data_IF_249994820095
#
_entry.id   IF_249994820095
#
_cell.length_a   1.000
_cell.length_b   1.000
_cell.length_c   1.000
_cell.angle_alpha   90.00
_cell.angle_beta   90.00
_cell.angle_gamma   90.00
#
_symmetry.space_group_name_H-M   'P 1'
#
loop_
_entity.id
_entity.type
_entity.pdbx_description
1 polymer ?
#
# COMPACT_ATOMS: atom_id res chain seq x y z
N UNK A 1 -3.18 24.13 6.36
CA UNK A 1 -3.63 22.87 5.77
C UNK A 1 -3.95 22.15 6.26
N UNK A 2 -5.11 21.39 7.25
CA UNK A 2 -4.80 20.02 8.25
C UNK A 2 -4.79 19.11 7.20
N UNK A 3 -5.35 18.90 6.03
CA UNK A 3 -4.62 17.51 4.84
C UNK A 3 -4.66 18.06 3.71
N UNK A 4 -4.44 17.46 2.41
CA UNK A 4 -4.29 17.38 1.90
C UNK A 4 -4.38 15.94 0.71
N UNK A 5 -4.62 15.71 -0.40
CA UNK A 5 -4.57 14.71 -0.73
C UNK A 5 -4.30 14.95 -2.27
N UNK A 6 -3.28 13.97 -3.30
CA UNK A 6 -3.61 13.97 -4.79
C UNK A 6 -3.21 12.60 -5.59
N UNK A 7 -4.31 12.17 -5.82
CA UNK A 7 -4.51 11.24 -6.62
C UNK A 7 -4.03 10.87 -8.53
N UNK A 8 -3.44 10.28 -9.27
CA UNK A 8 -3.17 10.41 -10.46
C UNK A 8 -3.53 8.93 -11.11
N UNK A 9 -3.76 8.62 -12.60
CA UNK A 9 -3.55 7.72 -13.18
C UNK A 9 -3.41 8.32 -14.71
N UNK A 10 -2.39 7.48 -15.42
CA UNK A 10 -2.30 7.87 -16.58
C UNK A 10 -1.92 6.91 -17.56
N UNK A 11 -2.68 6.52 -18.35
CA UNK A 11 -2.44 5.20 -19.62
C UNK A 11 -1.10 5.92 -20.21
N UNK A 12 0.26 5.34 -20.13
CA UNK A 12 1.57 5.94 -20.90
C UNK A 12 1.46 4.65 -21.85
N UNK A 13 1.31 3.71 -22.13
CA UNK A 13 0.95 2.93 -23.35
C UNK A 13 0.06 2.19 -23.79
N UNK A 14 -0.47 2.03 -24.67
CA UNK A 14 -1.80 1.41 -25.12
C UNK A 14 -1.35 0.10 -25.91
N UNK A 15 -1.49 -1.05 -25.34
CA UNK A 15 -1.93 -2.47 -25.93
C UNK A 15 -2.79 -2.77 -26.55
N UNK A 16 -4.18 -2.16 -26.60
CA UNK A 16 -5.02 -2.60 -27.50
C UNK A 16 -6.53 -1.91 -27.29
N UNK A 17 -7.90 -2.07 -27.60
CA UNK A 17 -8.69 -1.53 -27.62
C UNK A 17 -9.52 -1.16 -26.99
N UNK A 18 -9.65 -1.77 -25.56
CA UNK A 18 -9.97 -1.95 -24.31
C UNK A 18 -9.37 -0.81 -23.77
N UNK A 19 -11.15 -0.26 -22.58
CA UNK A 19 -10.21 0.72 -21.99
C UNK A 19 -9.53 0.75 -21.07
N UNK A 20 -8.75 -0.06 -20.85
CA UNK A 20 -7.86 -0.62 -19.59
C UNK A 20 -6.75 -1.47 -20.36
N UNK A 21 -6.55 -1.80 -21.90
CA UNK A 21 -5.91 -2.68 -22.37
C UNK A 21 -4.38 -1.87 -22.66
N UNK A 22 -3.57 -1.67 -21.69
CA UNK A 22 -2.28 -0.91 -21.95
C UNK A 22 -0.92 -0.83 -20.44
N UNK A 23 -0.32 0.07 -20.07
CA UNK A 23 0.82 -0.16 -19.41
C UNK A 23 -0.57 1.37 -18.69
N UNK A 24 -0.79 1.43 -17.34
CA UNK A 24 -0.86 2.31 -16.71
C UNK A 24 -0.19 3.03 -15.47
N UNK A 25 0.40 4.05 -15.81
CA UNK A 25 1.11 4.42 -14.29
C UNK A 25 -0.17 5.11 -12.97
N UNK A 26 -0.39 4.84 -11.69
CA UNK A 26 -1.35 5.30 -11.24
C UNK A 26 -0.48 5.46 -9.68
N UNK A 27 -1.15 6.45 -9.02
CA UNK A 27 -0.06 6.85 -7.72
C UNK A 27 -0.72 7.62 -6.82
N UNK A 28 -0.87 8.22 -5.49
CA UNK A 28 -0.99 9.67 -5.01
C UNK A 28 -0.13 9.57 -3.47
N UNK A 29 -0.31 10.84 -3.32
CA UNK A 29 0.27 11.36 -2.28
C UNK A 29 -1.19 11.75 -1.35
N UNK A 30 -0.68 11.52 0.56
CA UNK A 30 -1.52 12.21 0.97
C UNK A 30 -0.62 12.80 2.08
N UNK A 31 -0.85 14.25 2.65
CA UNK A 31 -1.01 14.82 4.20
C UNK A 31 -1.88 14.96 4.64
N UNK A 32 -1.42 14.62 6.20
CA UNK A 32 -1.72 14.89 7.07
C UNK A 32 -1.66 15.73 8.21
N UNK A 33 -1.93 16.65 9.21
CA UNK A 33 -1.32 17.15 10.05
C UNK A 33 -1.12 16.27 10.90
N UNK A 34 0.66 16.25 11.42
CA UNK A 34 0.92 14.84 12.20
C UNK A 34 0.65 15.33 13.73
N UNK A 35 -0.17 16.48 14.04
CA UNK A 35 -0.38 16.71 15.60
C UNK A 35 -1.65 16.00 15.46
N UNK A 36 -2.49 15.97 14.33
CA UNK A 36 -3.92 15.28 14.74
C UNK A 36 -3.93 14.04 14.61
N UNK A 37 -2.97 12.85 13.79
CA UNK A 37 -2.93 12.08 13.12
C UNK A 37 -1.76 11.19 13.20
N UNK A 38 -1.72 9.91 13.68
CA UNK A 38 -0.45 8.76 14.11
C UNK A 38 0.40 9.07 12.48
N UNK A 39 -0.71 8.54 11.31
CA UNK A 39 0.16 8.27 9.66
C UNK A 39 -0.19 9.83 9.41
N UNK A 40 1.41 10.51 9.07
CA UNK A 40 1.31 12.16 8.23
C UNK A 40 0.79 12.03 7.34
N UNK A 41 1.80 11.26 6.40
CA UNK A 41 1.97 10.96 5.09
C UNK A 41 1.99 9.27 4.45
N UNK A 42 1.68 9.54 3.31
CA UNK A 42 1.16 8.02 2.54
C UNK A 42 1.22 8.38 0.99
N UNK A 43 2.58 7.97 0.60
CA UNK A 43 3.13 8.30 -0.70
C UNK A 43 2.60 7.13 -1.55
N UNK A 44 2.32 6.58 -2.48
CA UNK A 44 1.84 5.34 -3.24
C UNK A 44 2.43 5.58 -4.97
N UNK A 45 2.77 4.64 -5.40
CA UNK A 45 2.96 4.21 -7.06
C UNK A 45 2.88 3.31 -6.98
N UNK A 46 2.08 2.77 -8.34
CA UNK A 46 2.24 1.66 -9.21
C UNK A 46 1.85 1.95 -10.36
N UNK A 47 2.56 0.80 -11.44
CA UNK A 47 2.61 0.01 -12.85
C UNK A 47 1.24 -0.82 -12.80
N UNK A 48 0.01 -0.68 -13.85
CA UNK A 48 -0.54 -1.92 -13.78
C UNK A 48 -0.78 -2.02 -15.51
N UNK A 49 -0.65 -3.18 -15.93
CA UNK A 49 -0.63 -3.57 -17.50
C UNK A 49 -1.51 -4.67 -17.50
N UNK A 50 -2.62 -4.47 -18.66
CA UNK A 50 -3.21 -5.52 -19.15
C UNK A 50 -2.61 -6.69 -20.04
N UNK A 51 -2.67 -7.68 -19.69
CA UNK A 51 -2.55 -9.43 -20.58
C UNK A 51 -2.45 -9.27 -21.88
N UNK A 52 -2.99 -8.07 -22.94
CA UNK A 52 -2.86 -7.92 -23.65
C UNK A 52 -1.96 -8.54 -24.41
N UNK A 53 -0.69 -7.98 -24.36
CA UNK A 53 0.54 -8.35 -24.94
C UNK A 53 0.68 -9.79 -24.53
N UNK A 54 0.65 -10.64 -24.21
CA UNK A 54 0.44 -12.20 -24.09
C UNK A 54 -0.97 -12.66 -24.17
N UNK A 55 -1.63 -11.83 -25.41
CA UNK A 55 -3.57 -12.71 -25.28
C UNK A 55 -4.22 -12.85 -24.61
N UNK A 56 -3.97 -12.36 -23.42
CA UNK A 56 -4.78 -12.44 -22.32
C UNK A 56 -5.72 -10.73 -21.90
N UNK A 57 -6.49 -10.22 -22.45
CA UNK A 57 -6.84 -9.26 -22.52
C UNK A 57 -7.84 -8.68 -21.24
N UNK A 58 -8.56 -9.61 -20.44
CA UNK A 58 -8.76 -9.78 -19.48
C UNK A 58 -7.86 -9.84 -18.07
N UNK A 59 -6.76 -10.46 -17.96
CA UNK A 59 -5.89 -10.40 -16.93
C UNK A 59 -5.08 -9.08 -16.90
N UNK A 60 -4.71 -8.80 -15.35
CA UNK A 60 -3.73 -7.91 -15.18
C UNK A 60 -2.90 -8.19 -14.15
N UNK A 61 -1.56 -7.90 -14.58
CA UNK A 61 -0.26 -7.37 -13.86
C UNK A 61 0.04 -6.44 -13.06
N UNK A 62 0.07 -5.95 -12.08
CA UNK A 62 0.62 -5.03 -10.91
C UNK A 62 2.00 -4.96 -10.54
N UNK A 63 2.62 -3.71 -10.22
CA UNK A 63 3.63 -3.77 -9.33
C UNK A 63 3.01 -2.23 -8.62
N UNK A 64 3.59 -2.34 -7.41
CA UNK A 64 3.22 -1.08 -6.13
C UNK A 64 4.14 -0.94 -5.52
N UNK A 65 4.57 0.15 -4.95
CA UNK A 65 5.40 0.54 -4.06
C UNK A 65 4.45 1.43 -2.91
N UNK A 66 4.09 1.67 -1.69
CA UNK A 66 3.96 2.38 -0.98
C UNK A 66 4.97 2.93 0.72
N UNK A 67 4.99 4.19 0.68
CA UNK A 67 5.79 4.84 1.90
C UNK A 67 4.66 5.48 2.46
N UNK A 68 4.71 4.76 4.26
CA UNK A 68 3.63 5.82 5.17
C UNK A 68 4.80 6.09 6.51
N UNK A 69 4.73 7.36 6.48
CA UNK A 69 5.11 7.77 7.59
C UNK A 69 4.40 8.00 8.91
N UNK A 70 5.18 7.70 9.79
CA UNK A 70 4.39 8.10 11.07
C UNK A 70 4.73 9.17 11.37
N UNK A 71 3.67 10.28 12.08
CA UNK A 71 3.61 11.36 13.16
C UNK A 71 5.28 11.74 14.12
N UNK A 72 5.72 12.64 13.98
CA UNK A 72 7.22 12.86 15.13
C UNK A 72 5.95 13.09 16.33
N UNK A 73 5.07 13.43 16.19
CA UNK A 73 4.30 13.86 17.67
C UNK A 73 4.02 12.29 18.47
N UNK A 74 3.71 11.20 17.21
CA UNK A 74 3.44 9.68 17.92
C UNK A 74 4.95 9.11 18.43
N UNK A 75 5.61 9.47 17.41
CA UNK A 75 7.47 9.34 17.87
C UNK A 75 8.20 9.66 19.10
N UNK A 76 7.47 10.66 19.56
CA UNK A 76 7.79 11.27 20.65
C UNK A 76 7.28 10.76 22.27
N UNK A 77 5.84 10.89 22.09
CA UNK A 77 5.07 10.47 22.61
C UNK A 77 5.61 8.58 23.21
N UNK A 78 5.93 7.54 21.97
CA UNK A 78 6.26 6.60 22.13
C UNK A 78 7.82 6.79 23.23
N UNK A 79 8.63 7.39 22.69
CA UNK A 79 9.90 7.49 22.99
C UNK A 79 9.80 8.06 24.76
N UNK A 80 8.40 9.24 24.97
CA UNK A 80 8.33 9.21 26.58
C UNK A 80 7.53 8.26 27.05
N UNK A 81 6.86 7.13 26.83
CA UNK A 81 6.67 5.87 27.06
C UNK A 81 7.65 5.30 27.37
N UNK A 82 8.48 4.60 26.36
CA UNK A 82 9.94 3.76 27.04
C UNK A 82 10.73 4.54 27.66
N UNK A 83 11.10 5.75 28.09
CA UNK A 83 11.68 6.72 29.16
C UNK A 83 10.85 6.36 30.33
N UNK A 84 9.85 6.45 30.54
CA UNK A 84 8.98 6.15 31.80
C UNK A 84 8.79 4.78 32.26
N UNK A 85 8.85 3.77 31.69
CA UNK A 85 8.49 2.20 31.64
C UNK A 85 7.47 2.18 31.63
N UNK A 86 6.63 3.01 30.81
CA UNK A 86 5.05 2.90 30.63
C UNK A 86 4.90 1.66 29.20
N UNK A 87 3.39 1.15 28.94
CA UNK A 87 3.03 0.83 27.87
C UNK A 87 2.61 1.82 26.73
N UNK A 88 3.29 1.51 25.66
CA UNK A 88 3.00 2.41 24.34
C UNK A 88 1.38 2.63 24.56
N UNK A 89 1.16 3.84 23.81
CA UNK A 89 -0.41 3.92 23.75
C UNK A 89 -0.82 3.66 22.33
N UNK A 90 -1.98 2.88 21.72
CA UNK A 90 -2.51 2.26 20.92
C UNK A 90 -2.77 3.36 20.11
N UNK A 91 -2.21 3.16 18.85
CA UNK A 91 -3.24 4.60 17.93
C UNK A 91 -4.36 4.14 17.06
N UNK A 92 -4.84 4.94 16.03
CA UNK A 92 -5.86 4.25 15.01
C UNK A 92 -5.64 3.15 14.41
N UNK A 93 -4.50 2.95 14.54
CA UNK A 93 -3.68 1.29 13.43
C UNK A 93 -3.63 0.22 14.50
N UNK A 94 -4.23 0.54 15.71
CA UNK A 94 -4.03 -0.60 16.82
C UNK A 94 -2.75 -0.42 18.04
N UNK A 95 -2.36 -1.40 18.07
CA UNK A 95 -1.86 -1.98 19.10
C UNK A 95 -0.09 -1.25 18.66
N UNK A 96 0.57 -0.44 19.49
CA UNK A 96 2.12 -0.34 19.16
C UNK A 96 3.11 -1.13 20.16
N UNK A 97 4.24 -1.93 19.11
CA UNK A 97 5.01 -2.77 19.78
C UNK A 97 6.27 -1.81 19.81
N UNK A 98 6.27 -0.40 19.90
CA UNK A 98 7.92 0.04 19.70
C UNK A 98 7.74 1.33 18.62
N UNK A 99 8.85 2.33 18.84
CA UNK A 99 8.56 3.69 18.30
C UNK A 99 8.53 3.25 16.72
N UNK A 100 6.97 4.12 16.66
CA UNK A 100 7.34 4.06 15.24
C UNK A 100 7.86 5.33 14.44
N UNK A 101 8.13 4.66 13.15
CA UNK A 101 9.06 5.68 12.21
C UNK A 101 8.48 6.27 10.74
N UNK A 102 8.70 4.99 9.79
CA UNK A 102 8.10 4.53 8.62
C UNK A 102 7.62 3.18 7.99
N UNK A 103 6.57 2.75 7.22
CA UNK A 103 6.77 2.00 6.38
C UNK A 103 6.75 1.78 5.23
N UNK A 104 7.41 0.76 4.36
CA UNK A 104 7.15 0.56 3.05
C UNK A 104 6.37 -0.87 2.68
N UNK A 105 5.99 -0.61 2.13
CA UNK A 105 5.39 -1.57 1.06
C UNK A 105 5.69 -1.97 -0.28
N UNK A 106 6.25 -3.30 -0.69
CA UNK A 106 5.89 -3.43 -2.15
C UNK A 106 5.32 -4.50 -2.37
N UNK A 107 4.00 -3.93 -3.56
CA UNK A 107 3.63 -5.37 -3.99
C UNK A 107 3.62 -5.62 -5.09
N UNK A 108 3.54 -7.08 -5.90
CA UNK A 108 2.99 -7.40 -7.05
C UNK A 108 2.09 -8.46 -7.05
N UNK A 109 1.28 -8.73 -8.19
CA UNK A 109 0.16 -9.63 -8.08
C UNK A 109 0.30 -9.67 -9.79
N UNK A 110 -1.20 -10.75 -9.93
CA UNK A 110 -1.29 -11.03 -11.27
C UNK A 110 -2.75 -11.54 -11.19
N UNK A 111 -3.48 -10.40 -11.73
CA UNK A 111 -5.32 -11.45 -11.86
C UNK A 111 -5.46 -12.04 -12.68
N UNK A 112 -6.19 -12.65 -12.71
CA UNK A 112 -6.72 -14.49 -13.64
C UNK A 112 -7.88 -13.64 -13.95
N UNK A 113 -8.30 -13.73 -15.12
CA UNK A 113 -9.48 -14.12 -15.49
C UNK A 113 -9.91 -15.59 -15.63
N UNK A 114 -11.11 -16.03 -14.56
CA UNK A 114 -11.30 -17.17 -14.70
C UNK A 114 -12.68 -17.64 -15.33
N UNK A 115 -13.35 -16.52 -14.95
CA UNK A 115 -14.67 -16.89 -15.42
C UNK A 115 -15.55 -15.19 -15.67
N UNK A 116 -16.84 -15.39 -15.87
CA UNK A 116 -17.56 -14.03 -16.35
C UNK A 116 -17.58 -13.38 -14.73
N UNK A 117 -17.27 -11.93 -14.44
CA UNK A 117 -17.12 -11.34 -13.31
C UNK A 117 -16.67 -12.09 -12.32
N UNK A 118 -15.64 -12.78 -12.37
CA UNK A 118 -14.97 -13.57 -11.53
C UNK A 118 -13.43 -13.32 -11.89
N UNK A 119 -12.20 -13.38 -10.88
CA UNK A 119 -11.10 -13.39 -10.83
C UNK A 119 -10.74 -13.95 -9.55
N UNK A 120 -9.21 -14.79 -9.95
CA UNK A 120 -8.33 -14.98 -9.42
C UNK A 120 -6.85 -14.50 -9.31
N UNK A 121 -6.38 -13.77 -8.06
CA UNK A 121 -5.26 -12.91 -8.24
C UNK A 121 -3.82 -13.47 -7.10
N UNK A 122 -2.87 -14.27 -7.70
CA UNK A 122 -2.13 -14.15 -6.55
C UNK A 122 -1.43 -13.14 -6.18
N UNK A 123 -0.74 -12.83 -4.89
CA UNK A 123 -0.22 -11.42 -4.72
C UNK A 123 1.03 -11.78 -4.12
N UNK A 124 2.29 -11.27 -3.94
CA UNK A 124 3.52 -10.85 -3.29
C UNK A 124 3.34 -9.32 -2.11
N UNK A 125 3.61 -9.68 -0.92
CA UNK A 125 3.91 -8.29 -0.59
C UNK A 125 5.02 -8.36 0.48
N UNK A 126 6.28 -7.62 0.12
CA UNK A 126 7.55 -6.81 1.13
C UNK A 126 6.89 -6.02 1.92
N UNK A 127 6.99 -6.13 3.34
CA UNK A 127 6.20 -5.16 4.28
C UNK A 127 8.30 -5.09 4.77
N UNK A 128 8.86 -3.82 4.60
CA UNK A 128 10.02 -3.17 5.41
C UNK A 128 9.36 -2.27 6.51
N UNK A 129 9.75 -3.03 7.82
CA UNK A 129 9.54 -2.25 9.43
C UNK A 129 8.15 -2.84 9.16
N UNK A 130 7.39 -3.50 9.50
CA UNK A 130 5.99 -4.03 9.66
C UNK A 130 5.38 -3.17 10.92
N UNK A 131 4.57 -2.53 10.90
CA UNK A 131 4.14 -1.32 11.82
C UNK A 131 4.91 -0.29 12.04
N UNK A 132 5.62 0.25 11.54
CA UNK A 132 6.11 1.31 11.19
C UNK A 132 7.57 1.49 12.26
N UNK A 133 7.91 0.11 12.54
CA UNK A 133 8.85 0.03 13.84
C UNK A 133 9.81 -1.18 13.82
N UNK A 134 11.22 -1.03 14.02
CA UNK A 134 12.01 -2.50 14.36
C UNK A 134 11.81 -3.21 14.78
N UNK A 135 10.84 -2.91 16.29
CA UNK A 135 10.68 -4.33 16.71
C UNK A 135 10.68 -5.56 15.83
N UNK A 136 9.82 -5.73 14.84
CA UNK A 136 9.69 -6.43 14.13
C UNK A 136 10.79 -6.49 12.68
N UNK A 137 10.82 -8.02 12.41
CA UNK A 137 11.74 -8.31 11.32
C UNK A 137 10.95 -7.38 10.07
N UNK A 138 11.65 -7.14 8.65
CA UNK A 138 10.93 -7.61 7.83
C UNK A 138 10.39 -8.47 6.89
N UNK A 139 8.92 -8.68 6.13
CA UNK A 139 7.82 -9.66 6.10
C UNK A 139 7.87 -10.22 4.48
N UNK A 140 8.13 -10.93 4.27
CA UNK A 140 7.22 -11.54 2.89
C UNK A 140 6.28 -11.91 2.92
N UNK A 141 5.42 -11.83 2.33
CA UNK A 141 3.77 -12.51 2.30
C UNK A 141 3.65 -12.48 1.12
N UNK A 142 2.91 -14.11 0.84
CA UNK A 142 1.92 -14.50 -0.09
C UNK A 142 0.91 -14.30 -0.24
N UNK A 143 -0.45 -13.79 -1.03
CA UNK A 143 -1.34 -14.37 -0.21
C UNK A 143 -2.08 -14.65 -1.67
N UNK A 144 -3.78 -14.32 -1.62
CA UNK A 144 -4.34 -14.74 -3.07
C UNK A 144 -5.78 -13.52 -2.48
N UNK A 145 -6.38 -13.19 -3.42
CA UNK A 145 -7.91 -12.50 -3.49
C UNK A 145 -8.74 -13.52 -4.61
N UNK A 146 -9.75 -13.63 -4.00
CA UNK A 146 -10.65 -14.63 -5.28
C UNK A 146 -11.76 -13.28 -5.33
N UNK A 147 -12.17 -12.53 -6.19
CA UNK A 147 -13.44 -11.67 -6.78
C UNK A 147 -14.48 -12.29 -7.56
N UNK A 148 -15.82 -12.26 -6.80
CA UNK A 148 -16.87 -12.80 -7.67
C UNK A 148 -17.79 -11.98 -7.41
N UNK A 149 -18.69 -11.64 -8.73
CA UNK A 149 -20.07 -11.19 -8.72
C UNK A 149 -20.77 -11.48 -8.99
N UNK A 150 -21.97 -12.07 -8.10
CA UNK A 150 -23.28 -12.87 -8.65
C UNK A 150 -24.24 -12.13 -9.55
#
# INVERSE_FOLDING_TARGET
MNAAWLMFNQMIHRSGDGLANGLIVIGGVDYTQGSQVAMRDHEWIGLLQSGTPWGRPLDQIGVMFQYMEMSHTVALQQESSLALGLPYLPNQWGAVYGIQSHENVWEAFYSIHVARATAFQPDFQYLQRPGATTTFHDAAVIGFQFTTNL
#
